data_IF_453318962870
#
_entry.id   IF_453318962870
#
_cell.length_a   1.000
_cell.length_b   1.000
_cell.length_c   1.000
_cell.angle_alpha   90.00
_cell.angle_beta   90.00
_cell.angle_gamma   90.00
#
_symmetry.space_group_name_H-M   'P 1'
#
loop_
_entity.id
_entity.type
_entity.pdbx_description
1 polymer ?
#
# COMPACT_ATOMS: atom_id res chain seq x y z
N UNK A 1 -17.49 11.33 3.70
CA UNK A 1 -17.06 12.49 3.44
C UNK A 1 -15.52 12.25 2.74
N UNK A 2 -14.93 12.78 2.06
CA UNK A 2 -13.59 12.76 1.41
C UNK A 2 -12.60 13.29 2.27
N UNK A 3 -12.04 11.55 2.74
CA UNK A 3 -10.28 12.12 3.06
C UNK A 3 -9.75 12.07 2.26
N UNK A 4 -8.70 13.16 2.82
CA UNK A 4 -7.44 13.83 2.17
C UNK A 4 -6.64 12.71 1.25
N UNK A 5 -6.30 11.73 2.01
CA UNK A 5 -5.40 10.66 1.37
C UNK A 5 -6.18 10.12 0.54
N UNK A 6 -7.55 9.48 0.39
CA UNK A 6 -8.26 9.06 -0.67
C UNK A 6 -8.56 10.31 -2.23
N UNK A 7 -8.11 11.03 -1.47
CA UNK A 7 -8.28 12.40 -2.83
C UNK A 7 -6.79 12.19 -3.84
N UNK A 8 -5.60 12.39 -2.58
CA UNK A 8 -3.89 11.89 -3.39
C UNK A 8 -3.99 10.23 -3.74
N UNK A 9 -4.55 9.58 -3.37
CA UNK A 9 -4.69 8.03 -3.89
C UNK A 9 -5.14 8.31 -5.37
N UNK A 10 -6.51 8.99 -5.20
CA UNK A 10 -6.90 9.21 -6.59
C UNK A 10 -6.19 9.91 -7.65
N UNK A 11 -5.13 10.85 -7.28
CA UNK A 11 -4.57 11.69 -7.98
C UNK A 11 -2.98 10.83 -8.78
N UNK A 12 -2.71 9.47 -8.27
CA UNK A 12 -1.78 9.32 -8.46
C UNK A 12 -1.68 8.68 -10.39
N UNK A 13 -0.91 8.59 -11.01
CA UNK A 13 -0.30 8.30 -12.18
C UNK A 13 0.64 7.16 -12.47
N UNK A 14 -0.04 5.93 -12.64
CA UNK A 14 0.30 4.63 -12.67
C UNK A 14 1.25 4.56 -13.81
N UNK A 15 2.39 3.85 -14.08
CA UNK A 15 3.30 3.08 -15.13
C UNK A 15 3.41 2.08 -15.23
N UNK A 16 3.89 1.62 -16.40
CA UNK A 16 3.50 0.05 -16.55
C UNK A 16 4.67 -0.73 -16.12
N UNK A 17 6.23 0.31 -15.65
CA UNK A 17 7.26 -0.59 -16.07
C UNK A 17 7.82 -0.24 -13.94
N UNK A 18 7.87 -1.14 -13.15
CA UNK A 18 8.43 -1.00 -11.94
C UNK A 18 9.72 0.12 -12.06
N UNK A 19 10.07 0.90 -11.33
CA UNK A 19 11.56 1.58 -11.15
C UNK A 19 12.26 0.67 -10.26
N UNK A 20 13.54 0.42 -10.50
CA UNK A 20 14.45 -0.39 -9.58
C UNK A 20 14.22 0.08 -8.17
N UNK A 21 13.71 -0.38 -7.13
CA UNK A 21 13.53 -0.43 -5.79
C UNK A 21 14.52 -1.44 -5.27
N UNK A 22 15.17 -1.19 -4.19
CA UNK A 22 15.93 -2.08 -3.07
C UNK A 22 14.61 -3.21 -2.57
N UNK A 23 15.15 -4.54 -2.42
CA UNK A 23 14.17 -5.59 -2.39
C UNK A 23 13.39 -5.48 -1.60
N UNK A 24 13.35 -5.60 -0.40
CA UNK A 24 12.49 -5.00 0.87
C UNK A 24 11.08 -4.45 0.28
N UNK A 25 11.37 -3.31 -0.35
CA UNK A 25 10.33 -2.29 -0.48
C UNK A 25 9.51 -2.53 -1.87
N UNK A 26 10.29 -3.54 -2.96
CA UNK A 26 9.65 -3.46 -4.04
C UNK A 26 8.18 -5.17 -3.80
N UNK A 27 8.99 -6.18 -2.43
CA UNK A 27 8.29 -6.96 -1.64
C UNK A 27 7.03 -6.58 -1.61
N UNK A 28 6.79 -5.41 -0.74
CA UNK A 28 5.57 -4.62 -0.11
C UNK A 28 4.72 -4.34 -1.48
N UNK A 29 5.44 -3.69 -2.29
CA UNK A 29 4.67 -2.89 -3.48
C UNK A 29 3.95 -4.44 -4.31
N UNK A 30 4.40 -5.10 -4.72
CA UNK A 30 4.56 -6.27 -5.66
C UNK A 30 4.17 -7.38 -4.79
N UNK A 31 3.42 -7.19 -3.45
CA UNK A 31 2.73 -8.68 -2.83
C UNK A 31 1.22 -8.63 -3.08
N UNK A 32 1.00 -10.44 -3.70
CA UNK A 32 0.02 -10.96 -4.74
C UNK A 32 -1.25 -10.70 -3.49
N UNK A 33 -0.96 -10.87 -2.01
CA UNK A 33 -2.35 -10.27 -0.91
C UNK A 33 -2.36 -8.89 -0.74
N UNK A 34 -3.29 -8.65 0.02
CA UNK A 34 -3.66 -8.20 1.05
C UNK A 34 -3.21 -7.64 2.22
N UNK A 35 -2.74 -6.08 2.19
CA UNK A 35 -1.54 -5.73 3.15
C UNK A 35 -2.13 -5.84 4.69
N UNK A 36 -3.27 -6.78 4.99
CA UNK A 36 -3.69 -6.61 6.26
C UNK A 36 -2.75 -7.56 7.21
N UNK A 37 -2.77 -8.78 7.19
CA UNK A 37 -1.76 -9.71 7.51
C UNK A 37 -0.48 -9.05 7.76
N UNK A 38 -0.01 -9.09 6.53
CA UNK A 38 1.81 -8.08 6.62
C UNK A 38 1.93 -7.03 7.63
N UNK A 39 1.00 -6.16 7.50
CA UNK A 39 1.02 -5.42 8.59
C UNK A 39 0.56 -5.69 9.86
N UNK A 40 -0.30 -6.89 9.84
CA UNK A 40 -0.69 -7.55 11.73
C UNK A 40 0.78 -8.24 12.29
N UNK A 41 1.37 -9.02 10.75
CA UNK A 41 2.78 -9.03 11.02
C UNK A 41 4.24 -8.65 11.38
N UNK A 42 3.93 -7.40 11.33
CA UNK A 42 4.41 -5.82 12.44
C UNK A 42 4.24 -5.87 13.81
N UNK A 43 3.15 -6.76 14.37
CA UNK A 43 2.99 -6.22 15.38
C UNK A 43 1.90 -5.45 15.73
N UNK A 44 1.15 -5.20 15.30
CA UNK A 44 0.17 -4.12 14.72
C UNK A 44 -1.35 -4.44 14.71
N UNK A 45 -2.49 -4.47 15.47
CA UNK A 45 -3.54 -4.30 14.72
C UNK A 45 -4.49 -3.30 14.16
N UNK A 46 -4.71 -3.84 13.02
CA UNK A 46 -5.18 -3.59 11.59
C UNK A 46 -6.69 -3.44 11.89
N UNK A 47 -7.24 -2.00 11.45
CA UNK A 47 -8.57 -1.86 11.59
C UNK A 47 -9.00 -1.24 10.50
N UNK A 48 -10.40 -0.82 9.84
CA UNK A 48 -11.03 -0.18 8.86
C UNK A 48 -11.85 0.93 9.53
N UNK A 49 -11.13 2.59 8.94
CA UNK A 49 -12.02 3.03 8.80
C UNK A 49 -12.97 3.96 7.72
N UNK A 50 -14.53 4.03 8.27
CA UNK A 50 -15.09 4.80 7.10
C UNK A 50 -15.49 5.38 7.24
#
# INVERSE_FOLDING_TARGET
MSHPALTRLRALRYFAVMPSLPPPLSDWLLLEDSMTQRFEQQGKQVTVTG
#
